data_IF_112839522660
#
_entry.id   IF_112839522660
#
_cell.length_a   1.000
_cell.length_b   1.000
_cell.length_c   1.000
_cell.angle_alpha   90.00
_cell.angle_beta   90.00
_cell.angle_gamma   90.00
#
_symmetry.space_group_name_H-M   'P 1'
#
loop_
_entity.id
_entity.type
_entity.pdbx_description
1 polymer ?
#
# COMPACT_ATOMS: atom_id res chain seq x y z
N UNK A 1 -8.03 6.42 4.35
CA UNK A 1 -9.37 6.36 4.48
C UNK A 1 -9.91 6.28 3.13
N UNK A 2 -11.06 4.82 3.05
CA UNK A 2 -12.22 4.94 2.14
C UNK A 2 -13.31 5.90 2.14
N UNK A 3 -13.40 6.63 1.21
CA UNK A 3 -14.62 7.27 1.41
C UNK A 3 -15.77 6.68 0.48
N UNK A 4 -15.26 6.26 -0.72
CA UNK A 4 -16.01 5.18 -1.34
C UNK A 4 -15.70 4.26 -2.46
N UNK A 5 -16.40 3.01 -2.53
CA UNK A 5 -15.72 2.20 -3.13
C UNK A 5 -14.71 1.42 -2.40
N UNK A 6 -15.21 0.73 -0.85
CA UNK A 6 -14.40 0.08 -0.35
C UNK A 6 -14.34 -1.38 -1.03
N UNK A 7 -13.32 -1.68 -0.95
CA UNK A 7 -12.94 -3.43 -1.42
C UNK A 7 -13.60 -3.52 -3.53
N UNK A 8 -13.25 -2.41 -4.06
CA UNK A 8 -13.60 -2.58 -5.57
C UNK A 8 -12.71 -2.14 -5.88
N UNK A 9 -11.46 -1.79 -6.24
CA UNK A 9 -10.08 -1.32 -6.66
C UNK A 9 -9.47 -2.57 -6.74
N UNK A 10 -9.55 -3.58 -6.26
CA UNK A 10 -8.60 -4.97 -7.07
C UNK A 10 -9.48 -5.34 -8.38
N UNK A 11 -11.06 -5.25 -8.23
CA UNK A 11 -11.30 -5.41 -9.76
C UNK A 11 -11.71 -4.36 -11.06
N UNK A 12 -10.65 -3.68 -10.37
CA UNK A 12 -10.17 -1.91 -11.47
C UNK A 12 -11.35 -0.95 -11.68
N UNK A 13 -12.50 -1.02 -10.40
CA UNK A 13 -13.39 0.19 -10.54
C UNK A 13 -12.63 0.92 -9.65
N UNK A 14 -13.11 2.67 -10.07
CA UNK A 14 -13.03 3.69 -9.38
C UNK A 14 -13.28 3.71 -7.60
N UNK A 15 -12.49 4.46 -7.11
CA UNK A 15 -12.47 5.05 -5.55
C UNK A 15 -11.98 5.98 -5.63
N UNK A 16 -13.00 6.56 -4.30
CA UNK A 16 -12.26 7.94 -3.29
C UNK A 16 -12.05 7.38 -2.17
N UNK A 17 -10.96 7.56 -1.98
CA UNK A 17 -9.58 7.98 -0.63
C UNK A 17 -8.93 9.21 0.05
N UNK A 18 -8.71 9.09 0.98
CA UNK A 18 -8.45 10.48 1.74
C UNK A 18 -7.10 9.84 2.66
N UNK A 19 -5.70 10.36 2.31
CA UNK A 19 -5.06 10.49 3.70
C UNK A 19 -5.34 11.19 4.82
N UNK A 20 -5.14 10.55 5.94
CA UNK A 20 -5.44 11.17 7.23
C UNK A 20 -4.11 11.83 7.95
N UNK A 21 -3.76 12.81 8.93
CA UNK A 21 -3.00 13.35 9.38
C UNK A 21 -1.97 12.69 10.46
N UNK A 22 -2.94 11.36 10.75
CA UNK A 22 -1.28 10.31 11.07
C UNK A 22 -0.36 9.70 10.27
N UNK A 23 0.93 9.61 10.81
CA UNK A 23 2.09 9.35 9.98
C UNK A 23 2.52 8.04 10.43
N UNK A 24 3.54 7.84 9.65
CA UNK A 24 4.84 7.10 9.92
C UNK A 24 5.65 7.52 9.27
N UNK A 25 6.76 7.69 9.89
CA UNK A 25 8.18 8.31 10.20
C UNK A 25 9.21 7.30 10.34
N UNK A 26 10.19 7.73 8.97
CA UNK A 26 11.26 6.79 9.22
C UNK A 26 12.40 8.08 9.17
N UNK A 27 13.33 7.79 10.13
CA UNK A 27 14.51 8.91 10.10
C UNK A 27 15.62 7.76 9.80
N UNK A 28 16.26 8.24 8.87
CA UNK A 28 17.57 7.28 8.55
C UNK A 28 19.40 7.99 8.16
N UNK A 29 20.21 6.75 8.55
CA UNK A 29 21.25 7.87 8.60
C UNK A 29 22.00 6.88 7.81
N UNK A 30 22.89 7.31 6.82
CA UNK A 30 23.86 6.22 5.72
C UNK A 30 24.88 5.82 6.81
N UNK A 31 25.26 4.06 6.29
CA UNK A 31 26.31 3.54 6.20
C UNK A 31 27.58 3.43 5.28
N UNK A 32 28.61 2.47 5.82
CA UNK A 32 29.88 2.73 4.88
C UNK A 32 29.55 1.31 4.26
N UNK A 33 29.11 0.63 4.94
CA UNK A 33 29.08 -0.98 5.11
C UNK A 33 27.47 -1.35 3.95
N UNK A 34 27.41 -2.50 3.78
CA UNK A 34 26.21 -2.57 3.11
C UNK A 34 25.31 -3.59 3.90
N UNK A 35 24.98 -3.65 5.21
CA UNK A 35 23.96 -4.10 5.70
C UNK A 35 22.81 -2.37 6.23
N UNK A 36 20.87 -3.06 6.18
CA UNK A 36 20.65 -1.91 6.17
C UNK A 36 20.16 -2.66 7.94
N UNK A 37 20.09 -1.66 8.67
CA UNK A 37 19.42 -1.93 10.50
C UNK A 37 18.46 -0.68 9.88
N UNK A 38 17.24 -1.81 10.78
CA UNK A 38 15.75 -1.40 11.21
C UNK A 38 15.31 -1.58 12.70
N UNK A 39 15.35 0.06 13.01
CA UNK A 39 14.70 -0.26 14.29
C UNK A 39 13.44 0.21 14.37
N UNK A 40 12.09 -1.07 14.80
CA UNK A 40 10.75 -0.67 15.07
C UNK A 40 10.17 -0.50 16.20
N UNK A 41 10.17 1.14 16.47
CA UNK A 41 10.53 1.09 17.78
C UNK A 41 8.91 0.94 18.47
N UNK A 42 7.76 1.09 17.45
CA UNK A 42 6.45 0.64 18.46
C UNK A 42 6.33 -0.84 18.45
N UNK A 43 7.20 -1.69 17.90
CA UNK A 43 7.38 -3.52 17.98
C UNK A 43 8.43 -3.60 18.82
N UNK A 44 9.02 -2.64 19.51
CA UNK A 44 10.22 -3.72 20.13
C UNK A 44 10.99 -4.32 19.19
N UNK A 45 11.34 -4.07 17.85
CA UNK A 45 11.79 -5.05 16.89
C UNK A 45 12.89 -4.75 16.28
N UNK A 46 14.21 -5.42 16.22
CA UNK A 46 15.48 -4.72 14.86
C UNK A 46 15.16 -5.79 14.19
N UNK A 47 15.99 -4.56 12.96
CA UNK A 47 15.80 -6.06 11.98
C UNK A 47 17.24 -5.77 10.79
N UNK A 48 17.86 -6.35 10.58
CA UNK A 48 19.44 -6.50 9.92
C UNK A 48 19.11 -7.02 8.14
N UNK A 49 19.75 -6.45 7.38
CA UNK A 49 19.47 -6.75 6.03
C UNK A 49 21.26 -6.33 5.59
N UNK A 50 21.21 -7.82 4.77
CA UNK A 50 22.65 -7.66 4.44
C UNK A 50 22.26 -7.33 2.75
N UNK A 51 22.75 -6.32 2.12
CA UNK A 51 22.09 -5.32 0.47
C UNK A 51 23.35 -6.50 -0.24
N UNK A 52 24.34 -7.65 -0.07
CA UNK A 52 25.06 -8.32 -1.05
C UNK A 52 24.12 -9.88 -0.66
N UNK A 53 23.85 -10.20 0.11
CA UNK A 53 22.99 -11.71 -0.02
C UNK A 53 21.54 -11.69 1.05
N UNK A 54 20.65 -10.93 0.45
CA UNK A 54 19.18 -10.49 0.93
C UNK A 54 18.71 -12.12 1.30
N UNK A 55 18.08 -12.25 2.81
CA UNK A 55 17.55 -13.51 3.11
C UNK A 55 16.54 -14.34 1.81
N UNK A 56 16.17 -15.16 2.27
CA UNK A 56 14.53 -15.56 1.35
C UNK A 56 14.13 -14.69 1.83
N UNK A 57 12.79 -14.32 0.81
CA UNK A 57 11.44 -14.07 1.10
C UNK A 57 10.73 -14.65 2.51
N UNK A 58 10.16 -13.65 3.40
CA UNK A 58 9.17 -14.15 4.22
C UNK A 58 8.19 -13.55 4.10
N UNK A 59 7.10 -14.62 4.56
CA UNK A 59 5.62 -14.00 4.67
C UNK A 59 5.38 -12.50 5.21
N UNK A 60 4.50 -11.33 4.68
CA UNK A 60 4.67 -10.20 5.57
C UNK A 60 5.99 -9.82 5.99
N UNK A 61 7.05 -9.69 5.30
CA UNK A 61 8.26 -9.29 6.27
C UNK A 61 8.32 -8.38 4.56
N UNK A 62 7.51 -7.57 4.82
CA UNK A 62 7.50 -6.50 3.25
C UNK A 62 8.70 -5.46 3.26
N UNK A 63 9.86 -5.14 4.34
CA UNK A 63 10.67 -4.82 4.20
C UNK A 63 11.66 -5.15 3.24
N UNK A 64 11.90 -6.86 3.88
CA UNK A 64 12.60 -7.23 3.21
C UNK A 64 12.39 -7.35 1.10
N UNK A 65 10.85 -7.86 1.42
CA UNK A 65 10.50 -7.52 -0.36
C UNK A 65 10.28 -6.66 -1.00
N UNK A 66 10.08 -5.12 -0.44
CA UNK A 66 10.70 -4.07 -1.06
C UNK A 66 12.47 -3.92 -1.47
N UNK A 67 13.46 -4.24 -0.33
CA UNK A 67 14.82 -4.72 -0.98
C UNK A 67 14.85 -5.75 -1.96
N UNK A 68 14.23 -6.75 -2.40
CA UNK A 68 14.35 -7.75 -3.43
C UNK A 68 13.64 -7.41 -4.36
N UNK A 69 12.27 -6.42 -4.44
CA UNK A 69 11.87 -5.70 -5.72
C UNK A 69 13.06 -4.58 -5.95
N UNK A 70 13.93 -4.09 -5.61
CA UNK A 70 14.99 -2.98 -5.53
C UNK A 70 15.87 -3.69 -6.39
N UNK A 71 16.32 -4.65 -5.61
CA UNK A 71 17.37 -5.71 -6.22
C UNK A 71 16.99 -6.12 -7.67
N UNK A 72 16.05 -6.40 -7.98
CA UNK A 72 15.48 -7.16 -8.89
C UNK A 72 15.31 -6.36 -10.15
N UNK A 73 15.13 -4.86 -10.09
CA UNK A 73 14.99 -4.22 -10.78
C UNK A 73 16.03 -3.03 -11.03
N UNK A 74 17.21 -3.12 -10.81
CA UNK A 74 18.31 -2.63 -10.08
C UNK A 74 18.19 -1.04 -9.87
N UNK A 75 17.29 -1.25 -8.55
CA UNK A 75 17.61 0.28 -7.77
C UNK A 75 17.75 0.17 -6.07
N UNK A 76 18.19 -0.88 -6.12
CA UNK A 76 18.73 -1.62 -4.83
C UNK A 76 20.16 -0.78 -4.65
N UNK A 77 19.91 0.61 -3.55
CA UNK A 77 21.17 1.35 -2.97
C UNK A 77 22.43 0.73 -2.52
N UNK A 78 23.62 1.47 -2.81
CA UNK A 78 24.98 1.30 -3.05
C UNK A 78 25.37 0.62 -1.85
N UNK A 79 25.28 1.72 -0.60
CA UNK A 79 25.37 1.45 0.87
C UNK A 79 24.37 1.33 1.60
N UNK A 80 24.71 0.80 2.36
CA UNK A 80 23.78 0.59 3.61
C UNK A 80 23.14 1.93 4.44
N UNK A 81 22.28 1.73 5.21
CA UNK A 81 21.94 2.42 6.72
C UNK A 81 20.91 1.72 7.28
N UNK A 82 21.04 3.25 8.48
CA UNK A 82 20.02 2.61 9.88
C UNK A 82 19.11 3.81 9.02
N UNK A 83 17.84 2.98 9.77
CA UNK A 83 16.60 3.33 10.05
C UNK A 83 15.55 2.80 10.63
N UNK A 84 15.40 4.33 11.51
CA UNK A 84 14.61 4.25 12.74
C UNK A 84 12.99 4.66 12.44
N UNK A 85 12.14 3.82 12.67
CA UNK A 85 10.70 3.41 12.35
C UNK A 85 10.03 3.86 13.54
N UNK A 86 8.81 4.62 13.06
CA UNK A 86 7.87 5.06 14.79
C UNK A 86 6.25 5.28 13.97
N UNK A 87 5.58 5.01 14.37
CA UNK A 87 4.10 5.33 13.53
C UNK A 87 3.28 5.88 14.56
N UNK A 88 2.35 6.40 13.94
CA UNK A 88 0.27 7.28 14.55
C UNK A 88 -0.07 6.53 14.31
N UNK A 89 -0.19 5.66 13.42
CA UNK A 89 -0.87 5.12 12.95
C UNK A 89 -1.21 3.93 13.71
N UNK A 90 -2.40 3.16 13.96
CA UNK A 90 -2.83 2.28 15.18
C UNK A 90 -2.72 0.95 14.59
N UNK A 91 -1.78 -0.01 14.95
CA UNK A 91 -1.79 -1.50 14.08
C UNK A 91 -3.15 -2.10 14.43
N UNK A 92 -3.30 -2.92 12.78
CA UNK A 92 -4.36 -3.69 12.31
C UNK A 92 -5.72 -3.54 12.65
N UNK A 93 -5.70 -1.73 12.99
CA UNK A 93 -6.90 -1.02 13.44
C UNK A 93 -7.62 -0.67 11.75
N UNK A 94 -7.02 -1.85 10.53
CA UNK A 94 -7.39 -0.84 8.89
C UNK A 94 -7.12 0.13 8.62
N UNK A 95 -6.40 0.82 9.45
CA UNK A 95 -5.57 2.16 8.76
C UNK A 95 -4.73 2.62 7.59
N UNK A 96 -4.14 1.16 7.16
CA UNK A 96 -3.62 1.03 6.50
C UNK A 96 -2.17 1.30 7.13
N UNK A 97 -1.96 0.93 7.82
CA UNK A 97 -0.25 1.56 8.67
C UNK A 97 0.71 0.19 7.70
N UNK A 98 0.61 -0.86 7.31
CA UNK A 98 1.24 -1.59 6.49
C UNK A 98 1.87 -0.81 4.71
N UNK A 99 0.36 -0.27 4.31
CA UNK A 99 0.39 0.13 2.71
C UNK A 99 1.41 1.36 3.07
N UNK A 100 1.43 2.32 4.36
CA UNK A 100 1.80 3.68 4.83
C UNK A 100 3.39 3.40 5.07
N UNK A 101 4.08 2.55 5.99
CA UNK A 101 5.14 1.71 6.16
C UNK A 101 5.72 1.21 4.59
N UNK A 102 5.53 0.71 3.65
CA UNK A 102 5.61 0.77 2.20
C UNK A 102 5.84 1.80 1.86
N UNK A 103 4.79 2.14 1.62
CA UNK A 103 5.45 3.92 0.58
C UNK A 103 6.39 4.70 1.52
N UNK A 104 7.11 4.59 2.60
CA UNK A 104 7.55 5.63 3.24
C UNK A 104 9.01 4.83 2.54
N UNK A 105 8.70 3.63 2.70
CA UNK A 105 9.94 2.71 2.73
C UNK A 105 10.67 2.35 1.04
N UNK A 106 9.72 2.23 0.51
CA UNK A 106 10.11 2.21 -0.87
C UNK A 106 10.43 3.96 -1.79
N UNK A 107 10.30 5.28 -1.06
CA UNK A 107 10.16 6.10 -1.02
C UNK A 107 12.11 5.97 -0.47
N UNK A 108 12.38 5.94 0.65
CA UNK A 108 13.32 5.74 1.12
C UNK A 108 14.36 5.19 0.59
N UNK A 109 14.31 3.45 0.21
CA UNK A 109 15.15 2.85 -1.22
C UNK A 109 15.50 4.15 -1.90
N UNK A 110 14.63 4.45 -2.61
CA UNK A 110 14.55 5.02 -4.11
C UNK A 110 15.65 6.19 -3.77
N UNK A 111 15.27 7.15 -2.99
CA UNK A 111 16.33 8.07 -2.71
C UNK A 111 17.21 8.20 -2.90
N UNK A 112 17.69 6.75 -1.69
CA UNK A 112 19.54 6.70 -1.82
C UNK A 112 19.95 6.05 -2.91
N UNK A 113 19.12 5.25 -3.96
CA UNK A 113 19.03 4.97 -5.41
C UNK A 113 19.66 5.33 -6.23
N UNK A 114 19.29 6.61 -5.73
CA UNK A 114 19.85 7.86 -7.25
C UNK A 114 18.53 8.00 -8.09
N UNK A 115 17.57 7.12 -8.30
CA UNK A 115 16.78 6.79 -9.23
C UNK A 115 15.84 7.76 -8.87
N UNK A 116 15.64 8.35 -10.15
CA UNK A 116 14.43 9.50 -10.67
C UNK A 116 13.06 8.54 -10.33
N UNK A 117 12.29 9.18 -9.58
CA UNK A 117 11.21 8.50 -9.29
C UNK A 117 10.16 9.48 -9.12
N UNK A 118 8.68 9.19 -8.88
CA UNK A 118 7.21 9.98 -8.48
C UNK A 118 6.73 9.47 -7.53
N UNK A 119 5.42 10.01 -6.52
CA UNK A 119 4.51 9.64 -5.75
C UNK A 119 3.74 8.36 -6.80
N UNK A 120 3.52 8.35 -7.96
CA UNK A 120 3.27 7.17 -8.59
C UNK A 120 3.53 5.85 -8.85
N UNK A 121 4.89 6.04 -8.99
CA UNK A 121 5.43 5.02 -8.96
C UNK A 121 6.34 4.31 -7.85
N UNK A 122 6.48 5.11 -6.45
CA UNK A 122 6.21 4.89 -5.35
C UNK A 122 4.90 3.76 -4.56
N UNK A 123 4.10 4.55 -4.67
CA UNK A 123 2.53 3.89 -4.42
C UNK A 123 2.48 1.96 -5.70
N UNK A 124 3.38 2.82 -7.02
CA UNK A 124 3.26 1.04 -7.03
C UNK A 124 4.40 0.15 -7.17
N UNK A 125 5.52 0.83 -6.97
CA UNK A 125 6.62 -0.07 -6.08
C UNK A 125 6.18 -0.39 -4.67
N UNK A 126 5.45 0.50 -3.72
CA UNK A 126 4.45 -0.47 -2.41
C UNK A 126 3.25 -1.69 -2.94
N UNK A 127 2.93 -1.33 -3.58
CA UNK A 127 1.58 -1.96 -3.86
C UNK A 127 2.08 -3.80 -4.15
N UNK A 128 3.28 -3.39 -4.97
CA UNK A 128 3.80 -4.22 -5.65
C UNK A 128 4.67 -5.69 -4.60
N UNK A 129 5.03 -4.76 -3.47
CA UNK A 129 6.03 -5.28 -2.61
C UNK A 129 4.76 -6.14 -1.71
N UNK A 130 3.51 -5.09 -1.50
CA UNK A 130 2.49 -5.76 -0.21
C UNK A 130 1.45 -6.78 -0.95
N UNK A 131 1.39 -6.65 -2.14
CA UNK A 131 0.27 -7.35 -2.73
C UNK A 131 0.46 -8.11 -3.82
N UNK A 132 1.25 -7.77 -4.71
CA UNK A 132 1.42 -8.34 -6.18
C UNK A 132 2.76 -9.83 -5.60
N UNK A 133 3.69 -9.23 -4.90
CA UNK A 133 4.77 -10.03 -4.56
C UNK A 133 3.91 -11.69 -3.99
N UNK A 134 2.91 -11.45 -3.26
CA UNK A 134 2.29 -12.92 -2.66
C UNK A 134 0.86 -12.99 -3.52
N UNK A 135 0.67 -12.53 -3.98
CA UNK A 135 -0.63 -12.63 -5.19
C UNK A 135 -1.85 -12.71 -3.69
N UNK A 136 -1.68 -11.63 -2.83
CA UNK A 136 -2.57 -11.13 -2.11
C UNK A 136 -4.14 -10.08 -2.31
N UNK A 137 -5.29 -10.72 -2.04
CA UNK A 137 -5.94 -10.40 -2.59
C UNK A 137 -6.12 -8.68 -2.28
N UNK A 138 -5.56 -7.67 -3.16
CA UNK A 138 -5.59 -6.44 -2.54
C UNK A 138 -5.41 -5.33 -3.78
N UNK A 139 -5.92 -3.89 -3.49
CA UNK A 139 -5.79 -3.22 -4.80
C UNK A 139 -4.82 -2.19 -3.96
N UNK A 140 -4.93 -1.25 -5.28
CA UNK A 140 -3.80 0.11 -5.08
C UNK A 140 -4.17 1.53 -5.05
N UNK A 141 -5.28 1.26 -4.00
CA UNK A 141 -6.27 2.20 -3.19
C UNK A 141 -5.04 3.14 -1.86
N UNK A 142 -4.91 2.36 -1.29
CA UNK A 142 -4.04 2.79 0.11
C UNK A 142 -2.75 2.95 -0.11
N UNK A 143 -1.70 2.62 -1.03
CA UNK A 143 -0.75 2.79 -1.18
C UNK A 143 -0.17 4.06 -2.45
N UNK A 144 -1.64 4.17 -3.00
CA UNK A 144 -1.71 5.50 -3.93
C UNK A 144 -2.27 6.49 -2.92
N UNK A 145 -3.23 6.45 -1.77
CA UNK A 145 -3.38 7.80 -1.31
C UNK A 145 -2.16 8.27 -0.02
N UNK A 146 -1.47 7.62 0.52
CA UNK A 146 -0.73 7.28 1.49
C UNK A 146 0.48 7.99 0.66
N UNK A 147 0.70 7.53 -0.74
CA UNK A 147 1.93 8.72 -1.71
C UNK A 147 1.44 9.89 -2.28
N UNK A 148 0.66 9.87 -2.88
CA UNK A 148 0.14 10.87 -3.12
C UNK A 148 -0.79 12.18 -2.29
N UNK A 149 -1.57 11.75 -1.41
CA UNK A 149 -1.93 12.51 -0.11
C UNK A 149 -2.85 13.18 -0.33
N UNK A 150 -3.43 14.12 0.15
CA UNK A 150 -4.81 14.51 0.03
C UNK A 150 -6.32 13.47 0.05
N UNK A 151 -7.29 13.72 -0.78
CA UNK A 151 -8.16 13.52 -1.17
C UNK A 151 -8.17 12.88 -2.73
N UNK A 152 -8.26 11.55 -3.04
CA UNK A 152 -8.22 11.05 -4.01
C UNK A 152 -9.31 10.42 -4.88
N UNK A 153 -9.14 11.03 -6.76
CA UNK A 153 -10.08 10.04 -7.03
C UNK A 153 -8.93 8.91 -7.95
N UNK A 154 -9.53 7.57 -7.45
CA UNK A 154 -8.58 6.87 -8.12
C UNK A 154 -9.06 5.70 -9.17
N UNK A 155 -9.13 6.01 -10.40
CA UNK A 155 -9.25 5.12 -11.55
C UNK A 155 -8.33 4.36 -12.09
N UNK A 156 -8.70 2.53 -12.03
CA UNK A 156 -7.51 1.82 -12.42
C UNK A 156 -8.10 1.05 -14.09
N UNK A 157 -8.97 1.92 -14.59
CA UNK A 157 -9.40 1.60 -15.68
C UNK A 157 -9.87 2.96 -17.08
N UNK A 158 -9.42 2.90 -18.17
CA UNK A 158 -8.66 1.85 -19.04
C UNK A 158 -6.98 1.98 -18.43
N UNK A 159 -6.84 3.28 -17.80
CA UNK A 159 -5.34 2.77 -17.19
C UNK A 159 -5.51 4.06 -16.10
N UNK A 160 -4.38 3.37 -15.27
CA UNK A 160 -4.42 4.01 -13.70
C UNK A 160 -4.19 5.57 -13.47
N UNK A 161 -4.95 6.31 -13.29
CA UNK A 161 -5.19 7.36 -13.03
C UNK A 161 -5.43 8.17 -12.18
N UNK A 162 -4.88 9.11 -10.89
CA UNK A 162 -5.64 9.83 -10.00
C UNK A 162 -5.79 11.17 -10.05
N UNK A 163 -6.62 11.36 -9.63
CA UNK A 163 -7.18 12.84 -9.41
C UNK A 163 -7.69 13.82 -8.19
N UNK A 164 -6.84 14.63 -7.80
CA UNK A 164 -6.56 15.50 -6.74
C UNK A 164 -8.53 15.77 -6.51
N UNK A 165 -9.42 15.58 -5.41
CA UNK A 165 -10.21 16.44 -4.81
C UNK A 165 -10.29 17.16 -3.84
N UNK A 166 -11.19 18.31 -3.25
CA UNK A 166 -11.31 19.08 -2.47
C UNK A 166 -11.31 17.97 -1.45
N UNK A 167 -10.82 17.75 0.00
CA UNK A 167 -10.67 17.65 0.76
C UNK A 167 -11.89 17.99 1.60
N UNK A 168 -13.15 16.51 2.24
CA UNK A 168 -14.49 17.20 2.35
C UNK A 168 -14.32 17.73 4.18
N UNK A 169 -14.97 19.19 4.15
CA UNK A 169 -14.88 19.55 5.36
C UNK A 169 -14.61 19.14 6.63
N UNK A 170 -14.37 19.96 7.82
CA UNK A 170 -14.31 19.12 9.01
C UNK A 170 -13.40 18.63 9.72
N UNK A 171 -13.46 17.93 10.80
CA UNK A 171 -12.74 17.12 11.60
C UNK A 171 -13.06 15.50 11.51
N UNK A 172 -12.53 14.74 10.81
CA UNK A 172 -12.34 13.22 10.79
C UNK A 172 -12.20 12.94 12.39
N UNK A 173 -12.89 11.78 12.87
CA UNK A 173 -13.10 10.76 14.00
C UNK A 173 -12.57 9.97 13.67
N UNK A 174 -11.64 9.07 14.36
CA UNK A 174 -11.13 8.31 14.05
C UNK A 174 -11.50 6.78 15.59
N UNK A 175 -12.39 6.06 15.96
CA UNK A 175 -12.59 5.32 16.82
C UNK A 175 -11.88 3.73 16.68
N UNK A 176 -11.42 3.34 17.57
CA UNK A 176 -10.40 2.29 17.76
C UNK A 176 -11.60 1.13 18.04
N UNK A 177 -11.95 0.22 17.80
CA UNK A 177 -13.09 -0.37 18.28
C UNK A 177 -12.48 -1.85 19.27
N UNK A 178 -11.04 -1.95 19.31
CA UNK A 178 -10.66 -2.75 20.22
C UNK A 178 -11.01 -4.27 19.47
N UNK A 179 -11.43 -4.44 18.70
CA UNK A 179 -10.95 -5.55 17.84
C UNK A 179 -10.72 -5.75 16.82
N UNK A 180 -9.64 -6.78 16.87
CA UNK A 180 -8.06 -7.03 15.44
C UNK A 180 -9.03 -7.78 14.38
N UNK A 181 -8.55 -6.67 13.56
CA UNK A 181 -9.08 -7.04 11.89
C UNK A 181 -8.53 -7.96 11.75
N UNK A 182 -9.06 -9.29 10.91
CA UNK A 182 -8.89 -10.53 10.06
C UNK A 182 -8.85 -10.04 8.74
N UNK A 183 -8.09 -9.44 8.23
CA UNK A 183 -8.02 -8.48 6.84
C UNK A 183 -7.36 -9.64 5.48
N UNK A 184 -7.25 -10.46 5.90
CA UNK A 184 -6.93 -11.58 4.79
C UNK A 184 -8.13 -12.45 4.37
N UNK A 185 -8.49 -13.17 5.77
CA UNK A 185 -9.60 -13.56 5.70
C UNK A 185 -11.25 -12.80 5.34
N UNK A 186 -11.11 -11.65 5.78
CA UNK A 186 -12.50 -10.65 5.26
C UNK A 186 -11.74 -10.21 3.60
N UNK A 187 -10.97 -9.62 3.46
CA UNK A 187 -10.51 -9.42 1.90
C UNK A 187 -10.73 -10.74 0.94
N UNK A 188 -10.48 -11.98 1.63
CA UNK A 188 -10.93 -13.18 0.68
C UNK A 188 -11.66 -13.43 0.17
N UNK A 189 -13.26 -13.42 1.37
CA UNK A 189 -14.05 -13.66 1.49
C UNK A 189 -15.20 -13.27 0.71
N UNK A 190 -14.80 -10.96 0.74
CA UNK A 190 -15.30 -10.09 0.15
C UNK A 190 -14.89 -10.47 -1.47
N UNK A 191 -13.72 -10.48 -1.60
CA UNK A 191 -13.25 -11.02 -3.08
C UNK A 191 -13.92 -11.67 -3.67
N UNK A 192 -14.07 -13.66 -3.19
CA UNK A 192 -14.91 -14.26 -3.86
C UNK A 192 -15.83 -14.08 -4.03
N UNK A 193 -16.82 -13.61 -3.14
CA UNK A 193 -18.19 -13.56 -3.21
C UNK A 193 -18.40 -12.29 -4.42
N UNK A 194 -18.29 -11.00 -4.60
CA UNK A 194 -18.32 -10.13 -5.33
C UNK A 194 -17.42 -10.98 -7.21
N UNK A 195 -16.52 -11.11 -6.69
CA UNK A 195 -16.42 -11.54 -8.28
C UNK A 195 -17.23 -13.30 -8.47
N UNK A 196 -17.72 -13.65 -7.75
CA UNK A 196 -18.54 -14.41 -8.37
C UNK A 196 -20.25 -13.96 -8.91
N UNK A 197 -20.38 -12.95 -8.31
CA UNK A 197 -21.62 -12.09 -8.85
C UNK A 197 -21.66 -11.27 -9.80
N UNK A 198 -20.49 -10.81 -9.82
CA UNK A 198 -20.00 -10.20 -11.68
C UNK A 198 -19.81 -10.86 -12.72
N UNK A 199 -19.21 -12.17 -12.51
CA UNK A 199 -19.37 -13.19 -13.43
C UNK A 199 -20.91 -13.72 -13.90
N UNK A 200 -21.43 -13.77 -12.73
CA UNK A 200 -22.74 -13.69 -12.70
C UNK A 200 -23.49 -12.90 -14.11
N UNK A 201 -23.42 -11.36 -13.43
CA UNK A 201 -23.70 -10.26 -14.09
C UNK A 201 -23.21 -10.29 -16.01
N UNK A 202 -22.03 -10.15 -15.92
CA UNK A 202 -21.68 -10.59 -17.29
C UNK A 202 -21.47 -12.04 -18.02
N UNK A 203 -22.29 -12.70 -17.25
CA UNK A 203 -22.90 -13.89 -18.16
C UNK A 203 -23.82 -13.87 -18.93
N UNK A 204 -24.90 -13.05 -17.78
CA UNK A 204 -26.66 -12.57 -18.27
C UNK A 204 -26.45 -11.34 -19.40
N UNK A 205 -25.46 -11.09 -19.71
CA UNK A 205 -25.35 -9.94 -20.51
C UNK A 205 -25.54 -8.60 -19.84
N UNK A 206 -25.69 -8.28 -18.45
CA UNK A 206 -26.82 -7.45 -18.12
C UNK A 206 -25.83 -6.11 -17.57
N UNK A 207 -24.73 -6.17 -17.87
CA UNK A 207 -23.68 -4.96 -17.15
C UNK A 207 -22.94 -4.74 -18.10
N UNK A 208 -22.58 -3.42 -18.72
CA UNK A 208 -21.67 -2.72 -19.55
C UNK A 208 -20.95 -1.71 -18.79
N UNK A 209 -20.04 -2.02 -18.42
CA UNK A 209 -19.24 -1.90 -17.09
C UNK A 209 -18.55 -0.16 -17.55
N UNK A 210 -18.43 -0.39 -19.02
CA UNK A 210 -18.06 0.84 -19.71
C UNK A 210 -19.26 2.28 -19.83
N UNK A 211 -20.39 1.75 -19.64
CA UNK A 211 -20.92 2.71 -19.81
C UNK A 211 -21.98 3.13 -18.71
N UNK A 212 -22.21 2.17 -17.98
CA UNK A 212 -22.87 2.76 -16.61
C UNK A 212 -22.64 1.57 -15.61
N UNK A 213 -22.49 2.84 -13.93
CA UNK A 213 -22.18 2.25 -13.19
C UNK A 213 -23.33 1.30 -12.51
N UNK A 214 -23.58 0.21 -12.06
CA UNK A 214 -24.73 -0.39 -11.87
C UNK A 214 -25.58 0.29 -11.21
N UNK A 215 -26.64 0.04 -11.16
CA UNK A 215 -28.31 0.67 -10.44
C UNK A 215 -28.22 -0.11 -9.53
N UNK A 216 -27.96 -0.80 -7.94
CA UNK A 216 -28.25 -1.33 -7.13
C UNK A 216 -29.57 -1.40 -6.67
N UNK A 217 -30.41 -2.71 -6.51
CA UNK A 217 -31.78 -2.20 -6.31
C UNK A 217 -32.29 -1.93 -4.89
#
# INVERSE_FOLDING_TARGET
ICLFGEHQDYFGFPVVASAIDLRISIQSTSRLDREVHVDLIDLDEQRVYNLDALPAPQPRDYLLIALHLADREGWLPQNGWHAIVSSQIPMCAGASSSSALLVAWCALIAERSDRNWNQAWIAKAAWRAEVDWFGEPGGMMDQTVCALGGTQHIAFRPAFQSTPLPTPPGSWLLFDSKQPKDTLGVLSRAKDCRLELIQNWERQGTIDWAQRPPQFP
#
